data_IF_914299838106
#
_entry.id   IF_914299838106
#
_cell.length_a   1.000
_cell.length_b   1.000
_cell.length_c   1.000
_cell.angle_alpha   90.00
_cell.angle_beta   90.00
_cell.angle_gamma   90.00
#
_symmetry.space_group_name_H-M   'P 1'
#
loop_
_entity.id
_entity.type
_entity.pdbx_description
1 polymer ?
#
# COMPACT_ATOMS: atom_id res chain seq x y z
N UNK A 1 -1.32 -8.62 46.47
CA UNK A 1 -1.89 -9.16 45.67
C UNK A 1 -2.84 -9.13 44.83
N UNK A 2 -4.10 -9.47 44.77
CA UNK A 2 -5.52 -9.20 43.86
C UNK A 2 -4.94 -7.91 42.72
N UNK A 3 -4.15 -6.42 43.72
CA UNK A 3 -4.51 -5.20 42.71
C UNK A 3 -3.20 -5.70 41.60
N UNK A 4 -2.25 -6.57 42.40
CA UNK A 4 -1.16 -6.96 41.21
C UNK A 4 -1.89 -7.54 40.02
N UNK A 5 -2.59 -8.55 40.23
CA UNK A 5 -3.20 -9.74 39.34
C UNK A 5 -4.08 -8.89 38.16
N UNK A 6 -5.01 -7.75 38.97
CA UNK A 6 -5.39 -6.97 38.37
C UNK A 6 -4.72 -5.87 37.15
N UNK A 7 -4.06 -5.31 37.75
CA UNK A 7 -3.15 -4.88 36.93
C UNK A 7 -2.35 -5.20 35.57
N UNK A 8 -1.82 -6.92 36.16
CA UNK A 8 -1.52 -7.39 35.03
C UNK A 8 -2.72 -7.80 33.69
N UNK A 9 -3.90 -8.36 34.39
CA UNK A 9 -4.81 -8.57 33.05
C UNK A 9 -5.23 -7.19 32.22
N UNK A 10 -5.01 -5.62 33.21
CA UNK A 10 -5.60 -5.13 32.40
C UNK A 10 -4.85 -4.54 31.22
N UNK A 11 -3.27 -4.87 31.57
CA UNK A 11 -2.37 -4.96 30.83
C UNK A 11 -1.94 -5.43 29.75
N UNK A 12 -2.26 -6.48 29.86
CA UNK A 12 -2.65 -8.03 29.23
C UNK A 12 -3.32 -7.54 28.16
N UNK A 13 -4.23 -7.25 28.33
CA UNK A 13 -5.60 -6.74 27.44
C UNK A 13 -5.14 -5.80 26.63
N UNK A 14 -4.47 -4.77 26.75
CA UNK A 14 -4.36 -3.81 26.25
C UNK A 14 -3.27 -3.99 25.09
N UNK A 15 -2.41 -5.24 25.50
CA UNK A 15 -1.33 -5.73 24.49
C UNK A 15 -1.65 -6.21 23.56
N UNK A 16 -3.06 -6.84 23.76
CA UNK A 16 -4.06 -7.91 22.81
C UNK A 16 -4.44 -6.88 21.79
N UNK A 17 -5.19 -5.74 22.32
CA UNK A 17 -5.91 -4.81 21.59
C UNK A 17 -4.99 -4.60 20.26
N UNK A 18 -3.27 -3.90 20.92
CA UNK A 18 -2.94 -3.24 20.06
C UNK A 18 -2.29 -3.83 19.06
N UNK A 19 -2.13 -5.68 19.63
CA UNK A 19 -1.86 -6.73 18.79
C UNK A 19 -2.63 -6.83 17.09
N UNK A 20 -3.62 -6.84 17.94
CA UNK A 20 -5.11 -7.51 16.98
C UNK A 20 -4.87 -6.36 15.84
N UNK A 21 -4.72 -4.97 15.95
CA UNK A 21 -4.96 -3.92 15.51
C UNK A 21 -3.77 -4.08 14.60
N UNK A 22 -2.33 -4.17 14.66
CA UNK A 22 -1.10 -4.37 14.56
C UNK A 22 -1.54 -5.74 12.96
N UNK A 23 -1.99 -6.49 13.25
CA UNK A 23 -2.51 -7.52 12.64
C UNK A 23 -3.21 -7.52 11.40
N UNK A 24 -4.26 -6.87 11.41
CA UNK A 24 -5.51 -6.23 10.94
C UNK A 24 -4.95 -5.17 9.69
N UNK A 25 -4.08 -4.64 9.95
CA UNK A 25 -2.97 -3.46 8.87
C UNK A 25 -2.07 -4.36 8.39
N UNK A 26 -1.95 -5.79 8.26
CA UNK A 26 -0.89 -6.72 7.38
C UNK A 26 -0.82 -6.73 6.48
N UNK A 27 0.24 -6.17 5.70
CA UNK A 27 0.36 -6.71 4.57
C UNK A 27 1.02 -7.98 4.49
N UNK A 28 0.44 -8.91 3.59
CA UNK A 28 1.13 -10.33 2.69
C UNK A 28 2.14 -10.32 2.87
N UNK A 29 2.70 -11.66 3.28
CA UNK A 29 3.97 -12.15 3.33
C UNK A 29 4.54 -11.78 2.11
N UNK A 30 4.27 -11.13 1.03
CA UNK A 30 5.02 -10.98 -0.32
C UNK A 30 4.63 -9.88 -0.90
N UNK A 31 3.70 -8.80 -0.21
CA UNK A 31 3.45 -7.63 0.04
C UNK A 31 4.45 -6.30 0.42
N UNK A 32 4.73 -5.63 -0.81
CA UNK A 32 6.28 -5.23 -0.44
C UNK A 32 5.98 -3.57 0.28
N UNK A 33 4.26 -2.87 -0.28
CA UNK A 33 3.94 -1.92 0.10
C UNK A 33 2.07 -1.60 0.20
N UNK A 34 1.51 -1.17 0.65
CA UNK A 34 0.14 -0.90 0.61
C UNK A 34 -0.24 -0.14 0.53
N UNK A 35 -1.51 0.47 -0.31
CA UNK A 35 -2.29 1.68 -0.16
C UNK A 35 -3.59 1.52 -0.38
N UNK A 36 -4.18 2.56 -0.09
CA UNK A 36 -5.60 2.93 0.49
C UNK A 36 -6.27 2.00 1.61
N UNK A 37 -5.68 1.83 2.37
CA UNK A 37 -5.80 1.40 3.59
C UNK A 37 -5.43 -0.84 3.25
N UNK A 38 -4.60 -1.16 2.54
CA UNK A 38 -3.81 -2.15 1.94
C UNK A 38 -4.88 -2.84 0.71
N UNK A 39 -5.71 -1.58 0.38
CA UNK A 39 -6.81 -2.27 -0.69
C UNK A 39 -6.33 -2.80 -1.61
N UNK A 40 -4.86 -2.02 -2.40
CA UNK A 40 -4.20 -2.27 -2.97
C UNK A 40 -2.73 -2.12 -2.41
N UNK A 41 -1.75 -2.98 -3.70
CA UNK A 41 -0.60 -3.69 -2.71
C UNK A 41 -0.30 -3.75 -4.13
N UNK A 42 1.37 -3.74 -4.07
CA UNK A 42 2.53 -4.42 -4.48
C UNK A 42 3.11 -5.47 -4.02
N UNK A 43 2.93 -6.25 -4.70
CA UNK A 43 3.60 -7.91 -4.35
C UNK A 43 4.37 -7.81 -4.99
N UNK A 44 5.27 -8.95 -4.79
CA UNK A 44 6.48 -9.29 -5.43
C UNK A 44 6.42 -10.50 -5.81
N UNK A 45 5.87 -10.86 -7.00
CA UNK A 45 5.82 -11.87 -8.02
C UNK A 45 7.24 -12.42 -8.42
N UNK A 46 7.30 -13.71 -8.55
CA UNK A 46 9.08 -14.43 -8.36
C UNK A 46 10.09 -13.51 -9.53
N UNK A 47 9.02 -12.50 -10.58
CA UNK A 47 10.47 -12.13 -11.54
C UNK A 47 9.67 -10.68 -11.56
N UNK A 48 8.53 -10.06 -11.38
CA UNK A 48 8.61 -8.50 -11.46
C UNK A 48 7.71 -8.09 -10.50
N UNK A 49 7.75 -6.87 -9.78
CA UNK A 49 6.81 -6.16 -8.98
C UNK A 49 5.62 -5.92 -9.41
N UNK A 50 4.26 -6.21 -9.19
CA UNK A 50 2.96 -5.92 -9.36
C UNK A 50 2.21 -5.55 -8.74
N UNK A 51 1.79 -4.14 -9.17
CA UNK A 51 0.58 -3.72 -8.53
C UNK A 51 -0.99 -4.92 -8.62
N UNK A 52 -1.55 -5.27 -7.37
CA UNK A 52 -2.67 -5.59 -7.56
C UNK A 52 -4.02 -5.63 -6.52
N UNK A 53 -5.14 -5.67 -6.64
CA UNK A 53 -6.43 -5.23 -5.61
C UNK A 53 -5.82 -6.70 -4.23
N UNK A 54 -6.05 -6.15 -3.43
CA UNK A 54 -5.73 -7.67 -2.41
C UNK A 54 -6.88 -8.63 -2.31
N UNK A 55 -7.99 -8.29 -2.70
CA UNK A 55 -9.20 -9.44 -2.20
C UNK A 55 -9.17 -9.70 -3.73
N UNK A 56 -9.10 -9.42 -4.73
CA UNK A 56 -9.66 -10.02 -6.14
C UNK A 56 -8.19 -10.73 -6.99
N UNK A 57 -7.17 -10.41 -6.34
CA UNK A 57 -5.72 -10.63 -6.87
C UNK A 57 -5.88 -10.19 -7.94
N UNK A 58 -6.37 -9.35 -8.87
CA UNK A 58 -6.94 -8.44 -9.79
C UNK A 58 -5.31 -7.59 -10.17
N UNK A 59 -4.83 -8.07 -11.00
CA UNK A 59 -3.79 -7.68 -11.48
C UNK A 59 -4.01 -6.25 -12.29
N UNK A 60 -3.36 -4.67 -11.53
CA UNK A 60 -3.69 -3.50 -11.98
C UNK A 60 -2.57 -3.02 -13.04
N UNK A 61 -1.52 -2.90 -12.17
CA UNK A 61 -0.45 -2.78 -13.18
C UNK A 61 0.73 -3.38 -13.10
N UNK A 62 1.43 -4.21 -14.54
CA UNK A 62 2.43 -4.71 -13.96
C UNK A 62 3.58 -4.70 -14.61
N UNK A 63 4.96 -5.20 -13.72
CA UNK A 63 6.47 -4.48 -13.89
C UNK A 63 6.62 -3.19 -12.70
N UNK A 64 5.99 -2.85 -12.29
CA UNK A 64 6.35 -1.31 -11.43
C UNK A 64 7.27 -1.37 -10.96
N UNK A 65 8.17 -0.65 -11.40
CA UNK A 65 9.47 0.43 -11.43
C UNK A 65 9.43 1.24 -10.40
N UNK A 66 8.25 1.62 -9.83
CA UNK A 66 8.48 2.64 -8.59
C UNK A 66 7.12 2.91 -7.93
N UNK A 67 6.76 3.68 -6.93
CA UNK A 67 6.26 4.10 -5.88
C UNK A 67 6.07 5.38 -5.39
N UNK A 68 5.16 6.02 -5.25
CA UNK A 68 5.13 7.16 -4.35
C UNK A 68 4.20 7.10 -3.49
N UNK A 69 4.30 7.22 -2.53
CA UNK A 69 3.03 7.01 -1.42
C UNK A 69 2.64 8.54 -0.97
N UNK A 70 1.47 9.13 -0.97
CA UNK A 70 1.02 10.47 -0.75
C UNK A 70 -0.12 10.16 0.04
N UNK A 71 -0.49 11.23 1.11
CA UNK A 71 -1.97 11.30 2.04
C UNK A 71 -2.90 11.41 1.37
N UNK A 72 -3.37 11.98 -0.07
CA UNK A 72 -4.52 12.25 -0.73
C UNK A 72 -4.22 11.13 -2.18
N UNK A 73 -2.79 11.55 -2.96
CA UNK A 73 -2.52 10.35 -3.93
C UNK A 73 -1.91 9.78 -3.54
N UNK A 74 -1.78 8.32 -4.20
CA UNK A 74 -0.25 7.59 -4.59
C UNK A 74 -0.10 7.25 -5.72
N UNK A 75 1.41 7.41 -6.16
CA UNK A 75 1.04 7.20 -7.82
C UNK A 75 2.29 5.85 -7.54
N UNK A 76 2.05 5.40 -8.65
CA UNK A 76 2.47 4.02 -9.10
C UNK A 76 3.14 4.28 -10.25
N UNK A 77 3.97 3.49 -11.12
CA UNK A 77 4.58 3.56 -12.49
C UNK A 77 5.67 2.61 -13.06
N UNK A 78 5.13 2.31 -14.26
CA UNK A 78 6.54 1.09 -14.92
C UNK A 78 6.87 1.91 -16.15
N UNK A 79 7.21 1.03 -17.01
CA UNK A 79 8.23 2.12 -18.17
C UNK A 79 6.92 2.80 -19.09
N UNK A 80 5.53 2.22 -19.23
CA UNK A 80 4.59 3.10 -20.31
C UNK A 80 3.53 3.40 -19.71
N UNK A 81 3.32 3.24 -18.49
CA UNK A 81 1.87 3.62 -17.85
C UNK A 81 1.92 4.31 -16.01
N UNK A 82 0.96 4.56 -15.29
CA UNK A 82 1.00 5.02 -14.38
C UNK A 82 -0.39 4.83 -13.76
N UNK A 83 -0.37 4.26 -12.08
CA UNK A 83 -1.47 4.52 -11.72
C UNK A 83 -1.68 5.31 -10.67
N UNK A 84 -2.85 6.10 -10.51
CA UNK A 84 -2.88 7.21 -8.91
C UNK A 84 -4.31 6.44 -8.32
N UNK A 85 -3.80 6.20 -7.38
CA UNK A 85 -4.89 5.74 -6.46
C UNK A 85 -5.14 7.04 -5.40
N UNK A 86 -6.43 7.05 -5.45
CA UNK A 86 -6.90 7.98 -4.01
C UNK A 86 -7.19 7.38 -2.93
N UNK A 87 -5.96 7.55 -1.67
CA UNK A 87 -6.00 6.92 -0.53
C UNK A 87 -7.48 7.40 0.52
N UNK A 88 -7.97 7.93 0.22
CA UNK A 88 -9.24 8.74 0.98
C UNK A 88 -10.57 7.94 0.24
N UNK A 89 -10.73 8.08 -0.99
CA UNK A 89 -11.95 7.33 -1.80
C UNK A 89 -11.63 5.85 -1.65
N UNK A 90 -10.22 5.28 -1.61
CA UNK A 90 -9.91 4.20 -2.40
C UNK A 90 -10.34 3.51 -3.58
N UNK A 91 -10.41 4.71 -4.67
CA UNK A 91 -10.16 4.10 -6.39
C UNK A 91 -8.72 4.60 -6.86
N UNK A 92 -9.18 4.01 -7.91
CA UNK A 92 -7.70 4.07 -8.58
C UNK A 92 -7.57 4.92 -10.01
N UNK A 93 -7.32 5.73 -10.65
CA UNK A 93 -6.85 5.67 -11.91
C UNK A 93 -5.52 5.23 -13.09
N UNK A 94 -6.03 4.60 -13.85
CA UNK A 94 -4.74 4.23 -14.61
C UNK A 94 -4.66 4.86 -16.39
N UNK A 95 -3.09 5.70 -16.44
CA UNK A 95 -3.33 6.02 -17.33
C UNK A 95 -1.77 5.90 -18.01
N UNK A 96 -1.74 6.33 -19.44
CA UNK A 96 -0.23 6.16 -20.02
C UNK A 96 0.53 7.65 -19.66
N UNK A 97 2.09 6.96 -19.69
CA UNK A 97 2.68 7.95 -19.19
C UNK A 97 2.94 9.07 -20.26
N UNK A 98 2.70 8.45 -21.51
CA UNK A 98 2.41 10.00 -22.72
C UNK A 98 1.55 10.54 -22.44
N UNK A 99 0.63 10.33 -22.02
CA UNK A 99 -0.65 11.44 -21.91
C UNK A 99 -0.70 12.58 -20.72
N UNK A 100 0.41 11.73 -19.08
CA UNK A 100 0.42 12.30 -17.71
C UNK A 100 0.29 13.81 -18.24
N UNK A 101 -0.87 14.65 -17.24
CA UNK A 101 -0.38 15.78 -16.81
C UNK A 101 0.85 16.39 -16.62
N UNK A 102 0.76 18.12 -16.57
CA UNK A 102 2.28 18.47 -15.93
C UNK A 102 2.15 18.12 -14.65
N UNK A 103 1.23 18.19 -14.02
CA UNK A 103 0.91 17.65 -12.26
C UNK A 103 1.47 16.73 -12.21
N UNK A 104 0.89 15.55 -12.94
CA UNK A 104 1.06 14.25 -12.83
C UNK A 104 2.46 13.81 -13.14
N UNK A 105 3.24 13.96 -14.48
CA UNK A 105 5.07 14.35 -14.36
C UNK A 105 5.62 14.75 -13.17
N UNK A 106 5.47 15.62 -12.90
CA UNK A 106 5.85 16.50 -10.82
C UNK A 106 6.20 15.30 -10.31
N UNK A 107 4.91 15.15 -9.93
CA UNK A 107 5.45 13.92 -9.35
C UNK A 107 5.73 12.35 -9.56
N UNK A 108 5.17 11.70 -10.83
CA UNK A 108 6.54 10.54 -11.25
C UNK A 108 8.26 10.95 -10.99
N UNK A 109 7.66 12.19 -11.15
CA UNK A 109 9.49 12.56 -11.45
C UNK A 109 10.41 12.19 -10.16
N UNK A 110 9.49 12.65 -8.53
CA UNK A 110 9.31 12.10 -7.13
C UNK A 110 9.36 10.49 -6.93
N UNK A 111 9.59 9.53 -7.88
CA UNK A 111 9.07 8.44 -7.21
C UNK A 111 10.37 7.72 -6.86
N UNK A 112 10.08 7.05 -5.62
CA UNK A 112 10.93 6.22 -5.65
C UNK A 112 11.41 4.83 -6.66
N UNK A 113 12.09 4.17 -6.99
CA UNK A 113 12.65 3.48 -7.58
C UNK A 113 12.44 2.11 -6.95
N UNK A 114 11.94 1.01 -7.22
CA UNK A 114 12.17 -0.41 -6.98
C UNK A 114 13.51 -1.30 -6.83
N UNK A 115 14.16 -1.33 -6.27
CA UNK A 115 15.36 -1.96 -7.00
C UNK A 115 15.30 -3.70 -6.53
#
# INVERSE_FOLDING_TARGET
>A
MIIVILCFVVTFSIVQIIFIWGVATGLGRDDVVGFSNNKYVIGRPPVSYNLYEKNSGETILDNVIGYKTGKVKSYIKNDIEYVVIDEKKGDYVKNKLGDASKEDMEQLKKIQELE
#
